data_IF_315570950544
#
_entry.id   IF_315570950544
#
_cell.length_a   1.000
_cell.length_b   1.000
_cell.length_c   1.000
_cell.angle_alpha   90.00
_cell.angle_beta   90.00
_cell.angle_gamma   90.00
#
_symmetry.space_group_name_H-M   'P 1'
#
loop_
_entity.id
_entity.type
_entity.pdbx_description
1 polymer ?
#
# COMPACT_ATOMS: atom_id res chain seq x y z
N UNK A 1 -8.01 -68.05 15.35
CA UNK A 1 -7.82 -67.87 16.79
C UNK A 1 -6.45 -67.39 16.43
N UNK A 2 -6.13 -65.25 16.66
CA UNK A 2 -5.36 -65.01 16.84
C UNK A 2 -6.29 -63.63 16.91
N UNK A 3 -6.24 -62.79 18.24
CA UNK A 3 -6.94 -61.67 18.28
C UNK A 3 -5.84 -60.18 18.01
N UNK A 4 -6.98 -59.11 17.93
CA UNK A 4 -6.88 -57.86 18.11
C UNK A 4 -6.04 -57.69 18.78
N UNK A 5 -5.52 -56.70 18.93
CA UNK A 5 -4.74 -55.25 19.78
C UNK A 5 -6.03 -53.89 18.89
N UNK A 6 -6.81 -53.61 19.95
CA UNK A 6 -7.32 -52.02 20.41
C UNK A 6 -6.71 -51.50 21.47
N UNK A 7 -5.88 -50.20 20.47
CA UNK A 7 -5.69 -48.33 21.07
C UNK A 7 -6.25 -47.63 20.45
N UNK A 8 -7.14 -47.11 20.64
CA UNK A 8 -7.29 -45.46 21.30
C UNK A 8 -6.73 -44.50 19.82
N UNK A 9 -7.96 -43.62 20.23
CA UNK A 9 -8.20 -42.36 20.31
C UNK A 9 -7.73 -41.45 19.45
N UNK A 10 -7.64 -40.46 18.55
CA UNK A 10 -7.16 -39.71 17.70
C UNK A 10 -9.15 -38.58 17.10
N UNK A 11 -9.03 -37.97 17.96
CA UNK A 11 -9.86 -36.97 17.09
C UNK A 11 -8.93 -35.93 16.93
N UNK A 12 -8.48 -36.31 15.71
CA UNK A 12 -7.81 -34.98 14.65
C UNK A 12 -9.29 -33.75 14.31
N UNK A 13 -9.41 -33.25 15.81
CA UNK A 13 -10.36 -32.11 15.41
C UNK A 13 -9.44 -30.95 14.56
N UNK A 14 -9.59 -30.88 13.41
CA UNK A 14 -8.96 -29.42 12.61
C UNK A 14 -9.36 -28.72 13.44
N UNK A 15 -7.97 -27.85 14.16
CA UNK A 15 -7.84 -27.07 15.02
C UNK A 15 -7.50 -25.91 13.90
N UNK A 16 -8.92 -25.50 13.70
CA UNK A 16 -9.21 -23.89 12.63
C UNK A 16 -7.93 -23.49 13.92
N UNK A 17 -6.76 -23.33 13.49
CA UNK A 17 -5.53 -22.18 14.42
C UNK A 17 -6.60 -20.56 13.69
N UNK A 18 -7.03 -19.63 14.66
CA UNK A 18 -7.57 -18.70 14.07
C UNK A 18 -6.35 -18.06 13.39
N UNK A 19 -7.26 -17.68 11.77
CA UNK A 19 -6.20 -16.60 10.94
C UNK A 19 -5.66 -15.67 11.42
N UNK A 20 -4.47 -15.90 11.71
CA UNK A 20 -3.67 -14.44 12.38
C UNK A 20 -4.61 -13.20 12.27
N UNK A 21 -5.39 -12.55 13.12
CA UNK A 21 -6.37 -11.46 12.78
C UNK A 21 -5.20 -10.24 12.08
N UNK A 22 -6.02 -10.01 11.19
CA UNK A 22 -6.02 -8.80 10.33
C UNK A 22 -5.84 -7.59 11.70
N UNK A 23 -4.64 -7.42 11.96
CA UNK A 23 -4.36 -6.38 13.07
C UNK A 23 -4.02 -5.09 12.95
N UNK A 24 -5.40 -4.37 12.40
CA UNK A 24 -5.19 -3.03 12.42
C UNK A 24 -4.06 -2.44 12.64
N UNK A 25 -3.56 -1.80 11.07
CA UNK A 25 -2.22 -0.30 11.50
C UNK A 25 -2.77 0.17 13.03
N UNK A 26 -3.78 0.23 13.23
CA UNK A 26 -4.43 1.18 13.96
C UNK A 26 -3.77 1.30 15.25
N UNK A 27 -3.25 -0.21 15.74
CA UNK A 27 -3.06 -0.25 17.50
C UNK A 27 -1.78 0.47 18.49
N UNK A 28 -0.54 0.87 17.47
CA UNK A 28 0.52 1.72 18.36
C UNK A 28 0.58 2.50 17.73
N UNK A 29 -0.20 3.60 17.30
CA UNK A 29 0.44 5.18 16.60
C UNK A 29 -1.00 5.99 17.86
N UNK A 30 0.25 6.14 19.02
CA UNK A 30 -1.18 7.09 19.81
C UNK A 30 -0.68 8.67 19.17
N UNK A 31 -1.55 9.10 18.73
CA UNK A 31 -1.89 10.38 18.98
C UNK A 31 -2.18 11.47 18.06
N UNK A 32 -1.97 10.89 16.64
CA UNK A 32 -1.57 11.91 15.66
C UNK A 32 -3.05 11.57 15.19
N UNK A 33 -3.86 12.51 14.48
CA UNK A 33 -4.81 12.56 13.80
C UNK A 33 -5.05 12.41 12.19
N UNK A 34 -4.93 11.07 11.06
CA UNK A 34 -4.81 11.03 9.97
C UNK A 34 -4.86 12.18 8.98
N UNK A 35 -3.81 12.41 8.29
CA UNK A 35 -4.32 13.59 7.28
C UNK A 35 -4.33 12.91 5.87
N UNK A 36 -5.00 13.61 5.16
CA UNK A 36 -5.12 13.16 3.39
C UNK A 36 -4.18 13.14 2.90
N UNK A 37 -3.43 12.34 2.24
CA UNK A 37 -2.32 12.27 1.42
C UNK A 37 -2.58 11.43 -0.25
N UNK A 38 -2.06 12.45 -1.10
CA UNK A 38 -2.20 12.33 -2.40
C UNK A 38 -0.72 13.03 -3.53
N UNK A 39 -0.73 11.82 -3.85
CA UNK A 39 0.48 12.22 -5.20
C UNK A 39 0.35 11.68 -6.81
N UNK A 40 1.32 12.23 -7.62
CA UNK A 40 1.24 12.03 -8.81
C UNK A 40 2.18 11.46 -9.20
N UNK A 41 2.79 10.16 -9.68
CA UNK A 41 3.54 9.44 -10.14
C UNK A 41 3.45 9.86 -12.10
N UNK A 42 4.92 10.70 -12.47
CA UNK A 42 5.22 10.28 -13.67
C UNK A 42 6.24 9.37 -13.90
N UNK A 43 7.09 9.43 -15.12
CA UNK A 43 7.77 8.61 -15.68
C UNK A 43 9.43 8.73 -14.67
N UNK A 44 9.43 10.08 -14.18
CA UNK A 44 10.95 10.34 -13.40
C UNK A 44 10.43 8.99 -11.58
N UNK A 45 9.16 9.14 -11.47
CA UNK A 45 9.02 8.69 -10.29
C UNK A 45 9.26 9.57 -9.12
N UNK A 46 9.09 9.02 -7.83
CA UNK A 46 8.77 9.96 -6.41
C UNK A 46 9.83 9.62 -6.07
N UNK A 47 10.47 10.05 -4.51
CA UNK A 47 10.68 9.24 -3.62
C UNK A 47 9.82 10.15 -2.15
N UNK A 48 10.06 9.28 -1.25
CA UNK A 48 8.87 9.53 -0.17
C UNK A 48 9.89 9.49 1.13
N UNK A 49 10.02 10.44 1.86
CA UNK A 49 11.00 10.12 3.34
C UNK A 49 9.66 10.52 4.08
N UNK A 50 9.55 9.23 5.16
CA UNK A 50 8.44 9.36 6.38
C UNK A 50 9.36 8.94 7.29
N UNK A 51 9.38 10.45 8.48
CA UNK A 51 9.85 10.89 9.66
C UNK A 51 9.75 9.01 10.38
N UNK A 52 10.86 9.28 11.26
CA UNK A 52 10.25 8.25 12.42
C UNK A 52 9.32 8.21 13.24
N UNK A 53 8.73 7.10 13.53
CA UNK A 53 6.99 7.33 14.12
C UNK A 53 5.97 7.74 13.12
N UNK A 54 6.34 8.10 11.81
CA UNK A 54 5.10 8.52 11.06
C UNK A 54 5.05 7.29 10.18
N UNK A 55 4.22 7.45 9.82
CA UNK A 55 3.15 5.95 8.99
C UNK A 55 2.84 6.86 7.80
N UNK A 56 2.91 6.21 6.00
CA UNK A 56 1.62 6.16 5.46
C UNK A 56 0.99 4.94 4.63
N UNK A 57 -0.23 5.25 4.26
CA UNK A 57 -0.98 4.43 3.90
C UNK A 57 -1.54 4.53 2.72
N UNK A 58 -1.28 3.64 1.30
CA UNK A 58 -2.22 4.13 0.22
C UNK A 58 -3.04 3.13 0.14
N UNK A 59 -3.95 3.88 0.22
CA UNK A 59 -5.36 3.15 -0.06
C UNK A 59 -6.06 2.96 -1.64
N UNK A 60 -5.57 4.06 -2.35
CA UNK A 60 -6.28 3.61 -3.83
C UNK A 60 -4.96 4.35 -5.01
N UNK A 61 -4.81 3.51 -6.20
CA UNK A 61 -3.89 4.23 -7.08
C UNK A 61 -4.98 4.33 -8.56
N UNK A 62 -4.26 5.44 -9.21
CA UNK A 62 -5.33 5.32 -10.78
C UNK A 62 -4.99 6.23 -11.45
N UNK A 63 -5.05 5.48 -13.03
CA UNK A 63 -4.09 6.02 -14.19
C UNK A 63 -5.25 6.13 -15.02
N UNK A 64 -5.08 7.00 -15.86
CA UNK A 64 -4.82 6.96 -17.14
C UNK A 64 -4.69 6.62 -18.42
N UNK A 65 -4.67 5.36 -18.13
CA UNK A 65 -3.79 4.49 -19.57
C UNK A 65 -4.36 4.41 -20.90
N UNK A 66 -3.92 4.71 -21.78
CA UNK A 66 -4.89 4.47 -23.15
C UNK A 66 -5.17 3.45 -23.41
N UNK A 67 -6.14 2.93 -24.53
CA UNK A 67 -6.73 1.69 -24.67
C UNK A 67 -5.61 0.93 -25.34
N UNK A 68 -5.40 -0.31 -24.91
CA UNK A 68 -4.49 -1.35 -25.43
C UNK A 68 -2.85 -0.94 -24.41
N UNK A 69 -3.12 0.33 -23.65
CA UNK A 69 -1.49 0.45 -22.74
C UNK A 69 -1.58 -0.52 -21.30
N UNK A 70 -0.27 -0.98 -20.95
CA UNK A 70 -0.34 -1.34 -19.90
C UNK A 70 0.50 -0.67 -18.62
N UNK A 71 0.21 -0.36 -17.70
CA UNK A 71 1.43 0.25 -16.83
C UNK A 71 1.29 -0.77 -15.54
N UNK A 72 2.36 -0.52 -14.34
CA UNK A 72 2.58 -1.06 -13.64
C UNK A 72 3.03 0.16 -12.57
N UNK A 73 2.23 0.10 -10.97
CA UNK A 73 3.04 0.76 -10.17
C UNK A 73 4.16 -0.34 -9.41
N UNK A 74 5.36 0.39 -8.61
CA UNK A 74 5.92 -0.27 -8.13
C UNK A 74 6.42 0.85 -6.77
N UNK A 75 6.58 0.19 -5.74
CA UNK A 75 7.31 0.46 -4.49
C UNK A 75 8.59 -0.20 -4.40
N UNK A 76 9.41 0.77 -4.09
CA UNK A 76 11.20 0.43 -3.54
C UNK A 76 11.65 0.61 -2.16
N UNK A 77 12.15 -0.15 -1.16
CA UNK A 77 12.33 0.17 -0.07
C UNK A 77 13.84 -0.52 0.18
N UNK A 78 14.67 -0.12 1.11
CA UNK A 78 15.82 -0.92 1.49
C UNK A 78 16.22 -1.96 0.60
N UNK A 79 16.54 -1.81 -1.12
CA UNK A 79 17.26 -2.46 -2.08
C UNK A 79 15.61 -3.16 -2.57
N UNK A 80 14.98 -3.26 -1.72
CA UNK A 80 13.75 -4.26 -2.12
C UNK A 80 12.72 -3.01 -3.22
N UNK A 81 12.20 -4.44 -4.13
CA UNK A 81 11.50 -3.79 -4.99
C UNK A 81 9.71 -4.37 -5.09
N UNK A 82 8.56 -4.26 -5.27
CA UNK A 82 7.60 -5.17 -4.93
C UNK A 82 6.57 -3.86 -5.91
N UNK A 83 5.86 -4.78 -7.08
CA UNK A 83 4.90 -4.22 -7.53
C UNK A 83 3.29 -4.56 -6.82
N UNK A 84 2.83 -2.83 -6.99
CA UNK A 84 1.94 -2.67 -6.01
C UNK A 84 0.68 -3.12 -6.64
N UNK A 85 0.29 -2.23 -7.99
CA UNK A 85 -0.82 -3.01 -8.68
C UNK A 85 -0.87 -3.25 -10.48
N UNK A 86 -1.50 -3.49 -11.40
CA UNK A 86 -1.10 -3.28 -12.66
C UNK A 86 -2.29 -2.71 -13.44
N UNK A 87 -2.47 -1.81 -14.21
CA UNK A 87 -3.33 -0.76 -14.85
C UNK A 87 -3.19 -1.41 -16.38
N UNK A 88 -4.46 -1.92 -16.66
CA UNK A 88 -4.80 -1.88 -18.21
C UNK A 88 -6.02 -2.06 -18.81
N UNK A 89 -6.17 -2.31 -19.45
CA UNK A 89 -7.71 -1.91 -20.45
C UNK A 89 -8.70 -1.57 -20.20
N UNK A 90 -8.78 -2.72 -19.39
CA UNK A 90 -10.05 -2.42 -18.14
C UNK A 90 -10.40 -1.80 -17.04
N UNK A 91 -9.10 -0.87 -16.56
CA UNK A 91 -8.58 -1.46 -14.75
C UNK A 91 -7.92 0.16 -14.87
N UNK A 92 -8.42 1.50 -14.73
CA UNK A 92 -7.83 2.36 -14.54
C UNK A 92 -7.66 3.00 -13.05
N UNK A 93 -8.13 1.74 -12.28
CA UNK A 93 -8.22 2.43 -10.65
C UNK A 93 -7.75 0.68 -10.36
N UNK A 94 -7.05 0.96 -8.86
CA UNK A 94 -6.61 -0.61 -7.92
C UNK A 94 -6.61 0.38 -6.78
N UNK A 95 -7.36 -0.50 -5.47
CA UNK A 95 -7.28 -0.40 -4.34
C UNK A 95 -6.61 -1.14 -3.61
N UNK A 96 -5.61 -0.12 -2.78
CA UNK A 96 -4.72 -1.02 -2.01
C UNK A 96 -4.88 -0.86 -0.66
N UNK A 97 -3.66 -1.67 0.18
CA UNK A 97 -3.71 -1.52 1.21
C UNK A 97 -2.46 -1.50 1.70
N UNK A 98 -1.03 -0.70 1.82
CA UNK A 98 0.27 -0.82 1.73
C UNK A 98 0.20 0.25 3.02
N UNK A 99 1.09 -0.42 4.26
CA UNK A 99 1.39 0.78 4.98
C UNK A 99 3.18 1.12 4.49
N UNK A 100 3.52 2.31 4.69
CA UNK A 100 5.13 2.41 4.79
C UNK A 100 5.28 3.27 5.48
N UNK A 101 7.05 3.19 6.46
CA UNK A 101 7.77 3.67 7.04
C UNK A 101 9.23 3.83 6.66
N UNK A 102 9.75 4.60 6.60
CA UNK A 102 10.93 5.32 6.40
C UNK A 102 10.93 5.75 4.84
N UNK A 103 11.88 5.56 4.35
CA UNK A 103 12.29 5.95 2.69
C UNK A 103 11.31 5.05 1.62
N UNK A 104 10.38 5.43 0.43
CA UNK A 104 10.52 4.34 -0.47
C UNK A 104 10.01 5.30 -0.95
N UNK A 105 10.48 4.85 -2.43
CA UNK A 105 10.54 5.30 -3.84
C UNK A 105 9.25 4.58 -4.72
N UNK A 106 8.17 5.49 -5.33
CA UNK A 106 7.33 5.02 -5.95
C UNK A 106 7.88 5.40 -7.38
N UNK A 107 7.33 4.19 -8.57
CA UNK A 107 8.31 4.46 -10.16
C UNK A 107 7.25 3.85 -10.95
N UNK A 108 6.52 4.17 -12.05
CA UNK A 108 5.97 4.05 -13.03
C UNK A 108 6.63 2.72 -14.22
N UNK A 109 6.03 1.67 -14.67
CA UNK A 109 6.61 1.04 -15.77
C UNK A 109 5.31 0.53 -16.71
N UNK A 110 5.64 1.05 -18.09
CA UNK A 110 4.65 0.57 -19.10
C UNK A 110 4.57 1.64 -20.16
N UNK A 111 3.71 1.19 -21.12
CA UNK A 111 3.76 1.43 -23.01
C UNK A 111 2.71 3.09 -22.55
N UNK A 112 3.14 4.05 -23.39
CA UNK A 112 2.63 5.33 -23.62
C UNK A 112 2.48 6.20 -22.51
N UNK A 113 2.41 7.59 -22.68
CA UNK A 113 2.58 8.86 -21.69
C UNK A 113 1.00 8.70 -20.12
N UNK A 114 1.50 9.07 -19.29
CA UNK A 114 0.85 9.51 -18.51
C UNK A 114 0.91 8.92 -16.74
N UNK A 115 0.66 9.71 -16.10
CA UNK A 115 1.11 9.64 -14.97
C UNK A 115 -0.01 8.68 -14.35
N UNK A 116 0.41 8.41 -12.70
CA UNK A 116 -0.57 7.65 -12.02
C UNK A 116 -0.34 8.05 -10.77
N UNK A 117 -1.64 8.20 -10.35
CA UNK A 117 -2.04 9.17 -9.01
C UNK A 117 -2.27 8.53 -7.92
N UNK A 118 -1.91 8.74 -6.64
CA UNK A 118 -2.15 7.16 -5.56
C UNK A 118 -2.44 8.03 -4.67
N UNK A 119 -3.25 7.82 -4.02
CA UNK A 119 -3.64 8.50 -2.64
C UNK A 119 -3.92 7.86 -1.48
N UNK A 120 -4.32 8.13 -0.17
CA UNK A 120 -3.98 7.64 0.98
C UNK A 120 -4.18 8.53 1.87
N UNK A 121 -3.52 8.39 3.15
CA UNK A 121 -3.51 8.87 4.91
C UNK A 121 -2.11 8.84 5.14
N UNK A 122 -1.78 9.67 5.50
CA UNK A 122 -0.15 9.71 6.89
C UNK A 122 -1.17 10.38 8.31
N UNK A 123 -0.39 9.73 9.02
CA UNK A 123 -0.10 10.19 10.95
C UNK A 123 1.68 10.48 10.63
N UNK A 124 1.19 11.20 10.98
CA UNK A 124 2.52 12.23 11.20
C UNK A 124 3.34 12.95 9.62
N UNK A 125 4.88 13.38 9.70
CA UNK A 125 5.61 13.92 9.00
C UNK A 125 5.70 13.30 7.52
N UNK A 126 5.14 13.74 6.37
CA UNK A 126 5.82 12.54 5.12
C UNK A 126 5.93 13.93 4.34
N UNK A 127 7.57 13.62 3.90
CA UNK A 127 8.22 14.60 2.74
C UNK A 127 8.21 13.46 1.37
N UNK A 128 8.08 14.58 0.14
CA UNK A 128 7.74 14.15 -1.28
C UNK A 128 9.19 14.71 -1.90
N UNK A 129 10.10 14.11 -2.63
CA UNK A 129 11.14 14.75 -3.05
C UNK A 129 11.21 13.96 -4.69
N UNK A 130 11.26 14.55 -5.61
CA UNK A 130 10.98 14.14 -6.59
C UNK A 130 9.43 13.86 -7.03
N UNK A 131 8.98 14.27 -8.60
CA UNK A 131 7.84 14.46 -8.86
C UNK A 131 7.20 16.05 -8.76
N UNK A 132 6.15 16.44 -9.35
CA UNK A 132 5.28 17.43 -9.68
C UNK A 132 4.64 17.74 -8.66
N UNK A 133 4.63 18.68 -7.22
CA UNK A 133 4.39 18.47 -6.02
C UNK A 133 2.46 19.07 -6.06
N UNK A 134 1.69 18.36 -5.54
CA UNK A 134 0.66 18.54 -5.76
C UNK A 134 0.25 19.11 -3.94
N UNK A 135 -0.06 20.42 -4.14
CA UNK A 135 0.19 21.08 -2.05
C UNK A 135 -1.11 20.69 -2.03
N UNK A 136 -0.83 19.81 -0.75
CA UNK A 136 -1.98 18.91 0.22
C UNK A 136 -1.74 19.37 1.53
N UNK A 137 -1.24 20.71 2.11
CA UNK A 137 -1.15 21.05 3.32
C UNK A 137 -1.99 22.65 3.27
N UNK A 138 -3.36 22.05 4.00
CA UNK A 138 -4.28 23.31 3.96
C UNK A 138 -5.26 22.78 4.98
N UNK A 139 -4.72 22.82 6.00
CA UNK A 139 -5.65 23.23 7.38
C UNK A 139 -6.07 24.44 6.71
N UNK A 140 -8.14 23.99 6.25
CA UNK A 140 -8.68 25.10 6.18
C UNK A 140 -9.62 25.22 7.59
N UNK A 141 -8.70 26.73 7.93
CA UNK A 141 -9.59 27.00 9.03
C UNK A 141 -11.06 27.58 8.79
N UNK A 142 -11.60 27.23 8.94
CA UNK A 142 -13.38 27.64 8.41
C UNK A 142 -13.83 28.82 9.66
N UNK A 143 -13.33 29.87 9.12
CA UNK A 143 -14.12 30.91 9.93
C UNK A 143 -15.26 31.17 10.12
#
# INVERSE_FOLDING_TARGET
>A
RLDAPRSEHGHHQNSMAPRAADTPIDAELDGEEPSFWACEIDAAGVSIDIAPSSVLVLTSASAAAPAGSRRVLFASSNGYRAALCVFGAAGTHAQLSHPFTGTVALSTVGDGPGAVHVSGYSRGEVLVSGGKEVAGSGKKEVA
#
